data_IF_892928902783
#
_entry.id   IF_892928902783
#
_cell.length_a   1.000
_cell.length_b   1.000
_cell.length_c   1.000
_cell.angle_alpha   90.00
_cell.angle_beta   90.00
_cell.angle_gamma   90.00
#
_symmetry.space_group_name_H-M   'P 1'
#
loop_
_entity.id
_entity.type
_entity.pdbx_description
1 polymer ?
#
# COMPACT_ATOMS: atom_id res chain seq x y z
N UNK A 1 -9.44 -9.25 26.91
CA UNK A 1 -9.07 -7.38 26.74
C UNK A 1 -7.58 -7.55 26.17
N UNK A 2 -7.59 -6.66 25.28
CA UNK A 2 -5.87 -6.30 25.45
C UNK A 2 -5.15 -5.01 25.87
N UNK A 3 -4.75 -5.24 26.52
CA UNK A 3 -3.99 -4.05 27.82
C UNK A 3 -3.10 -3.31 26.78
N UNK A 4 -3.55 -2.58 25.84
CA UNK A 4 -2.50 -2.14 24.81
C UNK A 4 -2.63 -0.39 25.45
N UNK A 5 -1.45 0.11 25.02
CA UNK A 5 -1.31 1.28 25.53
C UNK A 5 -1.32 2.33 24.20
N UNK A 6 -1.92 3.30 24.24
CA UNK A 6 -2.10 4.17 22.97
C UNK A 6 -1.25 5.35 23.23
N UNK A 7 0.21 5.92 22.71
CA UNK A 7 0.94 6.55 22.61
C UNK A 7 0.94 7.80 21.24
N UNK A 8 0.11 8.87 21.59
CA UNK A 8 0.25 9.45 20.35
C UNK A 8 1.78 11.01 20.47
N UNK A 9 2.74 10.08 19.41
CA UNK A 9 3.51 11.17 19.05
C UNK A 9 3.54 12.49 18.56
N UNK A 10 3.56 13.46 19.57
CA UNK A 10 3.12 15.19 19.90
C UNK A 10 5.03 15.58 19.40
N UNK A 11 5.20 16.45 18.44
CA UNK A 11 6.44 17.18 18.55
C UNK A 11 7.56 17.27 20.11
N UNK A 12 6.50 17.31 20.87
CA UNK A 12 7.03 17.72 22.00
C UNK A 12 7.41 16.31 23.04
N UNK A 13 7.18 15.05 22.29
CA UNK A 13 7.71 13.42 22.99
C UNK A 13 9.11 13.34 23.21
N UNK A 14 9.96 13.73 23.32
CA UNK A 14 11.95 13.27 23.43
C UNK A 14 11.98 13.97 24.93
N UNK A 15 11.05 13.83 25.88
CA UNK A 15 11.07 14.59 27.43
C UNK A 15 10.61 13.59 28.47
N UNK A 16 9.43 13.30 28.38
CA UNK A 16 8.33 13.08 29.51
C UNK A 16 8.20 11.35 29.14
N UNK A 17 9.06 10.45 28.51
CA UNK A 17 8.52 9.20 29.08
C UNK A 17 10.08 8.18 29.50
N UNK A 18 10.26 9.41 30.56
CA UNK A 18 11.35 8.94 31.52
C UNK A 18 10.84 8.29 32.48
N UNK A 19 9.41 8.20 32.79
CA UNK A 19 8.53 8.06 33.71
C UNK A 19 8.12 6.73 33.49
N UNK A 20 8.15 5.55 34.19
CA UNK A 20 7.90 3.94 34.24
C UNK A 20 6.46 3.82 33.35
N UNK A 21 6.62 3.29 32.14
CA UNK A 21 5.70 2.56 31.23
C UNK A 21 5.06 1.24 32.27
N UNK A 22 3.66 0.60 33.36
CA UNK A 22 3.69 -0.06 33.17
C UNK A 22 3.29 -1.18 32.85
N UNK A 23 4.63 -2.49 33.78
CA UNK A 23 4.80 -3.43 33.31
C UNK A 23 3.95 -4.38 32.94
N UNK A 24 2.64 -4.32 32.95
CA UNK A 24 1.86 -5.58 32.12
C UNK A 24 0.98 -4.75 31.01
N UNK A 25 1.46 -3.89 30.39
CA UNK A 25 1.25 -3.08 29.13
C UNK A 25 2.12 -4.80 27.95
N UNK A 26 1.45 -5.13 26.86
CA UNK A 26 2.08 -6.07 26.39
C UNK A 26 2.26 -5.17 24.89
N UNK A 27 1.80 -4.94 24.97
CA UNK A 27 1.83 -3.92 23.31
C UNK A 27 2.01 -2.20 23.08
N UNK A 28 2.76 -1.57 22.66
CA UNK A 28 2.63 0.01 22.72
C UNK A 28 2.16 0.43 21.27
N UNK A 29 0.58 1.03 21.00
CA UNK A 29 0.43 1.48 19.96
C UNK A 29 1.01 2.83 19.44
N UNK A 30 1.67 3.04 18.87
CA UNK A 30 1.85 4.34 18.65
C UNK A 30 1.19 4.66 17.28
N UNK A 31 0.26 6.07 17.53
CA UNK A 31 -0.28 6.52 16.26
C UNK A 31 0.65 8.11 16.18
N UNK A 32 0.68 7.87 15.30
CA UNK A 32 0.99 9.28 14.20
C UNK A 32 0.84 9.73 12.87
N UNK A 33 0.67 11.23 12.64
CA UNK A 33 0.27 11.80 11.60
C UNK A 33 1.67 11.83 10.44
N UNK A 34 2.61 11.95 11.23
CA UNK A 34 3.85 12.11 10.39
C UNK A 34 4.86 11.01 10.49
N UNK A 35 4.30 10.24 9.71
CA UNK A 35 5.17 9.13 9.05
C UNK A 35 6.68 9.42 8.83
N UNK A 36 6.80 10.15 8.41
CA UNK A 36 7.68 10.82 7.59
C UNK A 36 8.80 10.91 8.88
N UNK A 37 8.47 11.23 10.24
CA UNK A 37 9.57 11.71 11.04
C UNK A 37 9.65 10.40 11.42
N UNK A 38 8.74 9.28 11.40
CA UNK A 38 8.96 7.72 12.21
C UNK A 38 10.11 7.27 11.33
N UNK A 39 10.18 7.59 9.71
CA UNK A 39 11.02 6.48 9.40
C UNK A 39 12.56 7.32 9.18
N UNK A 40 12.53 8.73 9.74
CA UNK A 40 13.78 9.35 9.22
C UNK A 40 14.24 9.18 11.21
N UNK A 41 13.69 8.59 12.11
CA UNK A 41 14.00 8.40 13.44
C UNK A 41 14.23 7.14 12.94
N UNK A 42 13.73 6.27 12.51
CA UNK A 42 13.97 4.61 12.51
C UNK A 42 15.53 4.52 11.76
N UNK A 43 16.00 5.22 10.94
CA UNK A 43 17.65 5.30 10.28
C UNK A 43 18.60 6.23 10.98
N UNK A 44 18.12 6.59 12.49
CA UNK A 44 18.70 7.34 13.58
C UNK A 44 19.18 6.26 14.45
N UNK A 45 20.77 6.00 15.09
CA UNK A 45 21.35 5.54 16.18
C UNK A 45 20.31 5.83 17.20
N UNK A 46 19.60 7.00 17.44
CA UNK A 46 18.85 7.31 18.55
C UNK A 46 17.22 6.65 18.78
N UNK A 47 17.08 5.83 17.49
CA UNK A 47 15.74 4.94 17.41
C UNK A 47 16.34 3.29 18.11
N UNK A 48 17.37 3.10 17.59
CA UNK A 48 17.67 1.38 18.24
C UNK A 48 18.09 1.81 19.68
N UNK A 49 18.14 3.27 20.44
CA UNK A 49 18.16 2.76 21.60
C UNK A 49 16.68 3.31 22.15
N UNK A 50 15.78 3.80 21.68
CA UNK A 50 14.60 3.82 21.84
C UNK A 50 13.82 2.50 21.77
N UNK A 51 14.18 1.59 21.10
CA UNK A 51 13.39 0.25 20.26
C UNK A 51 13.88 -0.84 21.69
N UNK A 52 15.03 -0.65 21.71
CA UNK A 52 16.12 -0.98 23.05
C UNK A 52 15.48 -0.41 24.50
N UNK A 53 15.23 0.02 24.18
CA UNK A 53 14.50 1.15 25.39
C UNK A 53 13.08 0.17 25.72
N UNK A 54 12.42 0.18 24.89
CA UNK A 54 11.02 -0.71 24.76
C UNK A 54 10.94 -1.75 24.73
N UNK A 55 11.99 -2.67 24.64
CA UNK A 55 12.10 -3.97 25.40
C UNK A 55 11.38 -5.62 24.31
N UNK A 56 10.91 -5.98 24.72
CA UNK A 56 10.14 -7.04 24.25
C UNK A 56 9.10 -6.91 23.98
N UNK A 57 8.41 -5.41 24.05
CA UNK A 57 7.02 -4.86 23.56
C UNK A 57 7.11 -5.16 22.65
N UNK A 58 5.32 -5.47 21.86
CA UNK A 58 5.01 -5.25 20.54
C UNK A 58 4.79 -3.89 20.35
N UNK A 59 5.72 -3.73 19.57
CA UNK A 59 5.23 -1.89 18.78
C UNK A 59 4.39 -2.29 17.47
N UNK A 60 3.08 -1.52 17.53
CA UNK A 60 2.32 -1.23 16.82
C UNK A 60 2.65 0.10 16.36
N UNK A 61 2.86 0.40 14.82
CA UNK A 61 2.76 2.05 14.30
C UNK A 61 1.35 1.99 13.83
N UNK A 62 0.41 2.62 14.23
CA UNK A 62 -0.74 3.25 13.81
C UNK A 62 -0.90 4.48 12.99
N UNK A 63 -0.54 4.36 11.55
CA UNK A 63 -0.42 5.24 10.60
C UNK A 63 -1.90 5.28 10.57
N UNK A 64 -2.08 7.52 10.26
CA UNK A 64 -3.65 7.63 9.95
C UNK A 64 -4.52 6.43 9.05
N UNK A 65 -5.85 6.47 9.39
CA UNK A 65 -7.06 5.32 8.67
C UNK A 65 -7.01 5.62 7.26
N UNK A 66 -6.26 6.51 6.84
CA UNK A 66 -6.07 6.46 5.29
C UNK A 66 -4.76 7.18 5.32
N UNK A 67 -3.58 5.92 5.93
CA UNK A 67 -2.26 5.92 5.31
C UNK A 67 -2.26 4.95 3.66
N UNK A 68 -1.60 5.43 2.84
CA UNK A 68 -1.12 4.62 1.35
C UNK A 68 0.17 4.32 0.99
N UNK A 69 0.66 3.19 0.95
CA UNK A 69 1.95 2.99 0.73
C UNK A 69 1.83 2.76 -0.93
N UNK A 70 2.84 3.79 -1.63
CA UNK A 70 3.07 3.24 -3.27
C UNK A 70 4.38 2.80 -3.18
N UNK A 71 4.23 1.84 -4.27
CA UNK A 71 5.27 0.86 -4.18
C UNK A 71 5.82 1.16 -6.34
N UNK A 72 6.76 1.19 -6.39
CA UNK A 72 7.48 1.15 -7.70
C UNK A 72 8.46 -0.35 -7.86
N UNK A 73 8.25 -1.37 -8.05
CA UNK A 73 8.92 -1.95 -8.68
C UNK A 73 9.33 -2.46 -10.51
N UNK A 74 10.17 -1.56 -10.31
CA UNK A 74 10.61 -1.23 -11.92
C UNK A 74 11.98 -2.04 -12.25
N UNK A 75 11.75 -3.33 -13.62
CA UNK A 75 12.31 -4.03 -14.19
C UNK A 75 13.77 -3.68 -14.77
N UNK A 76 14.72 -4.39 -15.22
CA UNK A 76 16.33 -4.05 -15.95
C UNK A 76 15.30 -4.25 -17.17
N UNK A 77 15.93 -3.81 -18.54
CA UNK A 77 15.06 -4.04 -19.73
C UNK A 77 15.10 -5.25 -20.45
N UNK A 78 15.50 -6.47 -19.95
CA UNK A 78 15.43 -7.60 -20.11
C UNK A 78 13.98 -8.07 -19.15
N UNK A 79 13.82 -7.77 -18.29
CA UNK A 79 12.84 -7.98 -17.24
C UNK A 79 12.86 -9.28 -16.46
N UNK A 80 14.28 -8.96 -16.42
CA UNK A 80 15.24 -10.74 -15.42
C UNK A 80 15.30 -9.74 -13.80
N UNK A 81 15.56 -9.01 -13.69
CA UNK A 81 15.71 -7.79 -12.34
C UNK A 81 15.47 -6.84 -11.86
N UNK A 82 15.28 -6.46 -11.06
CA UNK A 82 15.09 -4.99 -10.54
C UNK A 82 15.92 -4.49 -10.64
N UNK A 83 15.91 -3.00 -11.41
CA UNK A 83 16.70 -2.29 -12.23
C UNK A 83 17.15 -1.06 -11.24
N UNK A 84 18.24 -1.48 -10.47
CA UNK A 84 19.03 -1.32 -9.71
C UNK A 84 18.80 1.03 -9.62
N UNK A 85 19.01 1.63 -8.79
CA UNK A 85 19.06 3.06 -8.48
C UNK A 85 18.50 3.58 -9.98
N UNK A 86 17.06 3.68 -10.57
CA UNK A 86 16.59 4.11 -11.07
C UNK A 86 14.99 4.62 -11.27
N UNK A 87 14.84 5.56 -10.17
CA UNK A 87 13.89 6.35 -10.02
C UNK A 87 12.39 6.30 -10.71
N UNK A 88 11.29 6.03 -9.91
CA UNK A 88 10.07 6.11 -11.08
C UNK A 88 9.52 7.04 -10.83
N UNK A 89 9.45 8.27 -12.19
CA UNK A 89 8.78 9.65 -12.58
C UNK A 89 7.64 9.17 -12.14
N UNK A 90 6.93 8.68 -12.95
CA UNK A 90 5.86 8.58 -12.45
C UNK A 90 5.13 9.15 -10.80
N UNK A 91 5.62 8.13 -10.24
CA UNK A 91 5.08 7.84 -8.79
C UNK A 91 5.34 9.15 -8.21
N UNK A 92 6.66 10.06 -8.28
CA UNK A 92 6.62 11.28 -7.72
C UNK A 92 5.58 12.07 -8.11
N UNK A 93 4.57 12.36 -9.04
CA UNK A 93 3.59 13.17 -9.76
C UNK A 93 2.34 12.75 -9.18
N UNK A 94 2.07 11.14 -8.88
CA UNK A 94 1.39 10.80 -7.86
C UNK A 94 1.11 11.16 -6.97
N UNK A 95 2.46 11.14 -5.67
CA UNK A 95 2.54 11.60 -4.62
C UNK A 95 2.19 12.92 -4.48
N UNK A 96 2.75 13.94 -5.26
CA UNK A 96 2.54 15.45 -5.39
C UNK A 96 1.15 15.23 -5.54
N UNK A 97 0.48 14.82 -6.47
CA UNK A 97 -0.93 15.16 -6.57
C UNK A 97 -1.67 14.55 -5.23
N UNK A 98 -1.36 13.50 -4.65
CA UNK A 98 -2.79 13.34 -3.46
C UNK A 98 -2.09 13.98 -2.45
N UNK A 99 -1.10 14.01 -2.35
CA UNK A 99 -0.33 15.35 -1.36
C UNK A 99 -1.24 16.57 -1.09
N UNK A 100 -1.29 17.02 -2.26
CA UNK A 100 -1.74 18.52 -2.65
C UNK A 100 -3.44 18.62 -2.40
N UNK A 101 -4.02 17.42 -3.13
CA UNK A 101 -5.34 17.34 -2.66
C UNK A 101 -6.00 16.78 -1.54
N UNK A 102 -5.48 16.34 -0.84
CA UNK A 102 -5.41 15.54 0.34
C UNK A 102 -4.85 15.67 1.54
N UNK A 103 -5.02 16.63 2.59
CA UNK A 103 -4.11 17.18 3.47
C UNK A 103 -4.42 16.16 4.69
N UNK A 104 -5.29 15.03 4.96
CA UNK A 104 -5.16 14.63 5.60
C UNK A 104 -5.12 12.86 5.72
N UNK A 105 -4.38 12.60 4.45
CA UNK A 105 -3.94 10.90 3.79
C UNK A 105 -2.39 11.03 4.02
N UNK A 106 -1.65 10.29 4.41
CA UNK A 106 -0.30 9.91 4.65
C UNK A 106 -0.02 8.80 3.64
N UNK A 107 1.04 9.70 2.68
CA UNK A 107 1.28 8.81 1.35
C UNK A 107 2.63 8.29 1.94
N UNK A 108 3.33 7.14 1.44
CA UNK A 108 4.49 6.68 1.64
C UNK A 108 4.66 6.30 0.50
N UNK A 109 6.26 6.69 0.02
CA UNK A 109 6.48 6.01 -1.38
C UNK A 109 7.95 5.45 -1.00
N UNK A 110 7.94 3.70 -1.47
CA UNK A 110 9.28 3.15 -1.56
C UNK A 110 9.27 2.68 -2.99
N UNK A 111 10.62 3.23 -3.22
CA UNK A 111 11.25 2.55 -4.43
C UNK A 111 11.97 1.25 -4.11
N UNK A 112 11.19 0.20 -4.58
CA UNK A 112 12.06 -1.11 -3.81
C UNK A 112 13.70 -1.70 -4.73
N UNK A 113 13.56 -0.63 -6.18
CA UNK A 113 14.88 -0.13 -6.75
C UNK A 113 15.99 0.27 -6.27
N UNK A 114 15.56 1.15 -5.10
CA UNK A 114 16.50 1.51 -4.55
C UNK A 114 16.87 1.36 -2.94
N UNK A 115 15.66 1.08 -2.06
CA UNK A 115 15.27 0.79 -1.10
C UNK A 115 16.00 -0.92 -0.96
N UNK A 116 15.18 -1.90 -2.14
CA UNK A 116 15.73 -3.23 -2.14
C UNK A 116 14.24 -3.74 -1.17
N UNK A 117 14.04 -5.17 -1.67
CA UNK A 117 13.38 -5.64 -0.91
C UNK A 117 13.59 -6.03 0.61
N UNK A 118 13.61 -6.25 1.39
CA UNK A 118 13.83 -6.37 2.82
C UNK A 118 13.53 -5.45 4.05
N UNK A 119 14.00 -4.21 2.93
CA UNK A 119 13.19 -2.66 3.38
C UNK A 119 11.80 -2.49 3.36
N UNK A 120 10.88 -2.77 2.07
CA UNK A 120 10.19 -3.13 1.65
C UNK A 120 9.31 -3.82 2.55
N UNK A 121 9.41 -4.88 2.51
CA UNK A 121 8.86 -6.09 3.51
C UNK A 121 8.49 -5.75 4.65
N UNK A 122 9.84 -5.34 5.32
CA UNK A 122 10.05 -5.08 6.54
C UNK A 122 9.15 -3.59 7.02
N UNK A 123 9.08 -2.74 6.34
CA UNK A 123 8.07 -1.69 6.16
C UNK A 123 6.63 -1.89 6.62
N UNK A 124 6.02 -2.75 5.02
CA UNK A 124 4.89 -3.66 4.95
C UNK A 124 4.50 -3.87 6.83
N UNK A 125 5.23 -5.04 7.22
CA UNK A 125 5.41 -5.75 8.52
C UNK A 125 5.05 -5.07 9.64
N UNK A 126 6.05 -3.61 9.63
CA UNK A 126 5.89 -2.65 10.62
C UNK A 126 4.43 -1.92 10.89
N UNK A 127 4.14 -1.52 9.77
CA UNK A 127 3.33 -0.45 9.41
C UNK A 127 2.33 -0.92 9.03
N UNK A 128 0.15 -0.71 9.53
CA UNK A 128 -0.34 -1.59 8.52
C UNK A 128 -1.15 -0.38 7.67
N UNK A 129 -1.23 -0.23 6.41
CA UNK A 129 -1.17 0.35 5.57
C UNK A 129 -2.70 -0.04 5.11
N UNK A 130 -4.30 0.84 5.26
CA UNK A 130 -4.86 0.11 4.36
C UNK A 130 -5.45 -0.06 3.07
N UNK A 131 -4.19 1.13 2.00
CA UNK A 131 -4.13 1.08 0.73
C UNK A 131 -2.66 0.55 0.72
N UNK A 132 -2.19 -0.01 -0.73
CA UNK A 132 -1.16 -0.58 -1.15
C UNK A 132 -0.52 -0.73 -1.79
N UNK A 133 -0.75 0.48 -3.07
CA UNK A 133 -0.48 0.43 -4.94
C UNK A 133 0.53 0.45 -5.67
N UNK A 134 0.65 -0.48 -6.36
CA UNK A 134 1.34 -0.66 -7.23
C UNK A 134 1.61 -0.15 -8.42
N UNK A 135 2.42 0.86 -8.85
CA UNK A 135 2.86 1.29 -10.73
C UNK A 135 3.78 0.42 -11.02
N UNK A 136 3.16 -0.29 -11.60
CA UNK A 136 3.73 -1.18 -12.38
C UNK A 136 4.18 -0.63 -13.62
N UNK A 137 5.73 -0.79 -14.13
CA UNK A 137 6.50 -0.17 -15.21
C UNK A 137 7.55 -1.36 -15.47
N UNK A 138 7.84 -1.63 -16.80
CA UNK A 138 9.06 -2.65 -17.05
C UNK A 138 8.88 -3.84 -16.84
N UNK A 139 7.57 -4.63 -17.73
CA UNK A 139 7.57 -5.81 -17.42
C UNK A 139 8.54 -7.45 -17.03
N UNK A 140 8.93 -6.48 -15.85
CA UNK A 140 9.26 -7.81 -14.45
C UNK A 140 8.14 -8.84 -14.19
N UNK A 141 7.48 -9.45 -14.92
CA UNK A 141 5.79 -9.81 -14.39
C UNK A 141 6.17 -10.93 -13.28
N UNK A 142 6.88 -11.80 -13.42
CA UNK A 142 6.58 -12.96 -12.46
C UNK A 142 7.50 -12.25 -11.17
N UNK A 143 8.60 -11.47 -11.29
CA UNK A 143 9.06 -10.29 -9.82
C UNK A 143 7.44 -9.57 -9.28
N UNK A 144 7.13 -9.02 -10.29
CA UNK A 144 5.90 -8.17 -9.68
C UNK A 144 5.06 -8.84 -8.92
N UNK A 145 4.36 -10.19 -9.49
CA UNK A 145 3.39 -11.37 -8.73
C UNK A 145 3.97 -11.44 -7.71
N UNK A 146 4.99 -11.46 -7.40
CA UNK A 146 6.12 -12.24 -6.09
C UNK A 146 6.09 -11.30 -5.06
N UNK A 147 6.68 -9.95 -5.93
CA UNK A 147 6.25 -8.97 -4.51
C UNK A 147 5.02 -8.58 -4.06
N UNK A 148 4.03 -8.68 -5.38
CA UNK A 148 2.52 -8.49 -4.80
C UNK A 148 2.30 -9.40 -3.74
N UNK A 149 2.36 -10.98 -4.30
CA UNK A 149 1.66 -11.73 -3.31
C UNK A 149 1.99 -11.76 -2.35
N UNK A 150 3.44 -11.77 -1.76
CA UNK A 150 4.08 -11.72 -0.15
C UNK A 150 3.77 -10.34 0.16
N UNK A 151 3.38 -9.66 -0.22
CA UNK A 151 3.04 -7.94 0.21
C UNK A 151 1.48 -8.56 0.60
N UNK A 152 0.23 -9.44 0.23
CA UNK A 152 -0.64 -9.41 0.67
C UNK A 152 -1.27 -10.36 1.56
N UNK A 153 0.46 -11.73 1.90
CA UNK A 153 0.48 -12.48 2.70
C UNK A 153 0.57 -11.41 4.49
N UNK A 154 1.62 -10.45 3.77
CA UNK A 154 2.02 -9.41 5.29
C UNK A 154 1.11 -8.59 5.47
N UNK A 155 0.19 -8.35 4.62
CA UNK A 155 -0.91 -7.26 4.56
C UNK A 155 -2.25 -7.66 4.39
N UNK A 156 -2.56 -8.50 5.16
CA UNK A 156 -3.83 -9.11 4.42
C UNK A 156 -4.98 -8.68 4.23
N UNK A 157 -5.12 -7.80 5.23
CA UNK A 157 -6.35 -6.35 5.39
C UNK A 157 -6.21 -5.31 4.81
N UNK A 158 -5.12 -5.27 3.47
CA UNK A 158 -5.00 -3.88 2.89
C UNK A 158 -5.57 -4.13 1.83
N UNK A 159 -6.14 -3.19 1.09
CA UNK A 159 -6.64 -3.43 -0.41
C UNK A 159 -5.45 -3.23 -1.65
N UNK A 160 -5.09 -4.09 -2.41
CA UNK A 160 -4.07 -3.99 -3.36
C UNK A 160 -4.72 -3.60 -4.48
N UNK A 161 -3.68 -1.90 -4.90
CA UNK A 161 -4.43 -1.47 -5.72
C UNK A 161 -3.38 -1.78 -6.55
N UNK A 162 -3.42 -2.43 -8.15
CA UNK A 162 -2.41 -2.17 -9.15
C UNK A 162 -2.69 -1.69 -10.94
N UNK A 163 -1.62 -0.32 -10.66
CA UNK A 163 -1.84 0.45 -11.81
C UNK A 163 -0.52 0.67 -13.06
N UNK A 164 -0.07 1.50 -13.62
CA UNK A 164 0.58 1.79 -14.31
C UNK A 164 0.84 1.43 -16.18
N UNK A 165 1.88 1.87 -16.57
CA UNK A 165 1.55 1.26 -17.95
C UNK A 165 1.47 -0.25 -18.66
N UNK A 166 1.73 -1.02 -17.72
CA UNK A 166 2.25 -2.37 -17.94
C UNK A 166 1.03 -3.33 -17.50
N UNK A 167 -0.30 -2.48 -16.73
CA UNK A 167 -1.00 -3.23 -16.34
C UNK A 167 -1.94 -4.26 -17.38
N UNK A 168 -2.19 -4.01 -18.54
CA UNK A 168 -2.70 -4.42 -19.48
C UNK A 168 -1.93 -5.77 -20.12
N UNK A 169 -0.69 -5.78 -19.63
CA UNK A 169 -0.09 -7.31 -20.03
C UNK A 169 -0.65 -8.76 -18.82
N UNK A 170 -1.43 -8.06 -17.37
CA UNK A 170 -2.01 -8.77 -16.75
C UNK A 170 -3.03 -9.74 -17.48
N UNK A 171 -3.60 -11.07 -17.26
CA UNK A 171 -4.72 -11.72 -17.09
C UNK A 171 -5.42 -11.09 -15.98
N UNK A 172 -6.16 -10.00 -16.23
CA UNK A 172 -7.30 -9.56 -14.77
C UNK A 172 -7.91 -10.43 -13.99
N UNK A 173 -8.42 -10.83 -14.81
CA UNK A 173 -9.24 -12.05 -14.01
C UNK A 173 -8.38 -13.28 -13.24
N UNK A 174 -7.39 -13.79 -13.72
CA UNK A 174 -6.83 -14.43 -13.53
C UNK A 174 -5.99 -14.43 -11.71
N UNK A 175 -5.66 -12.75 -11.59
CA UNK A 175 -4.90 -12.38 -10.80
C UNK A 175 -6.00 -11.37 -9.40
N UNK A 176 -6.85 -11.53 -9.79
CA UNK A 176 -7.94 -10.93 -9.23
C UNK A 176 -8.46 -12.12 -8.15
N UNK A 177 -8.92 -13.17 -9.02
CA UNK A 177 -9.63 -14.80 -8.86
C UNK A 177 -8.73 -15.28 -7.53
N UNK A 178 -6.97 -14.79 -7.76
CA UNK A 178 -5.90 -15.80 -6.34
C UNK A 178 -6.28 -14.52 -5.45
N UNK A 179 -6.70 -13.46 -5.41
CA UNK A 179 -7.24 -12.32 -4.54
C UNK A 179 -6.11 -11.67 -3.84
N UNK A 180 -4.83 -11.77 -4.52
CA UNK A 180 -3.28 -11.49 -4.43
C UNK A 180 -3.58 -9.83 -4.70
N UNK A 181 -4.50 -9.71 -5.43
CA UNK A 181 -4.80 -8.07 -5.81
C UNK A 181 -6.45 -7.60 -5.97
N UNK A 182 -7.01 -6.64 -5.68
CA UNK A 182 -7.99 -6.55 -5.09
C UNK A 182 -8.85 -5.42 -6.18
N UNK A 183 -8.14 -4.77 -6.69
CA UNK A 183 -8.13 -3.53 -7.90
C UNK A 183 -7.27 -3.27 -8.94
N UNK A 184 -7.51 -3.25 -10.09
CA UNK A 184 -6.34 -2.79 -11.32
C UNK A 184 -7.08 -1.21 -11.77
N UNK A 185 -6.12 -0.21 -11.83
CA UNK A 185 -6.39 0.82 -12.54
C UNK A 185 -5.69 1.11 -14.09
N UNK A 186 -7.17 0.99 -14.61
CA UNK A 186 -6.53 0.57 -16.27
C UNK A 186 -5.73 2.08 -17.17
N UNK A 187 -6.03 2.82 -16.79
CA UNK A 187 -5.31 3.87 -17.69
C UNK A 187 -5.05 5.16 -16.51
N UNK A 188 -6.28 5.98 -15.97
CA UNK A 188 -5.47 7.29 -15.24
C UNK A 188 -5.47 7.45 -14.11
N UNK A 189 -4.47 7.71 -13.37
CA UNK A 189 -4.13 7.85 -11.88
C UNK A 189 -4.92 8.04 -11.09
N UNK A 190 -5.83 9.69 -11.91
CA UNK A 190 -6.61 10.00 -10.80
C UNK A 190 -7.74 9.35 -10.69
N UNK A 191 -8.41 8.23 -10.86
CA UNK A 191 -8.99 7.06 -10.23
C UNK A 191 -8.85 6.87 -8.48
N UNK A 192 -7.27 6.67 -8.53
CA UNK A 192 -7.42 6.38 -7.13
C UNK A 192 -7.34 8.06 -6.18
N UNK A 193 -7.24 9.33 -6.53
CA UNK A 193 -8.16 10.08 -6.03
C UNK A 193 -9.55 9.82 -5.53
N UNK A 194 -10.11 9.44 -6.68
CA UNK A 194 -12.04 9.11 -6.39
C UNK A 194 -11.61 7.60 -5.39
N UNK A 195 -11.00 6.82 -5.35
CA UNK A 195 -10.84 5.67 -4.56
C UNK A 195 -10.54 6.10 -3.03
N UNK A 196 -9.20 7.04 -2.98
CA UNK A 196 -9.55 7.72 -1.84
C UNK A 196 -10.18 8.66 -1.28
N UNK A 197 -11.24 9.40 -1.91
CA UNK A 197 -11.95 10.34 -1.56
C UNK A 197 -13.95 9.21 -0.88
N UNK A 198 -13.68 8.09 -1.65
CA UNK A 198 -14.83 6.75 -1.27
C UNK A 198 -14.35 6.18 0.28
N UNK A 199 -12.97 6.02 0.49
CA UNK A 199 -12.47 5.76 1.96
C UNK A 199 -12.88 7.11 2.88
N UNK A 200 -12.23 8.25 2.43
CA UNK A 200 -12.60 8.95 3.53
C UNK A 200 -13.69 9.47 3.95
N UNK A 201 -14.97 9.14 3.31
CA UNK A 201 -16.16 8.89 3.73
C UNK A 201 -17.03 7.63 4.67
N UNK A 202 -15.37 7.06 4.80
CA UNK A 202 -16.21 5.58 5.37
C UNK A 202 -17.01 4.57 4.54
N UNK A 203 -17.10 4.59 3.09
CA UNK A 203 -17.78 4.14 1.81
C UNK A 203 -17.18 2.84 2.05
N UNK A 204 -17.42 1.51 1.82
CA UNK A 204 -17.18 0.37 1.26
C UNK A 204 -16.88 0.93 -0.55
N UNK A 205 -15.65 0.44 -0.72
CA UNK A 205 -15.16 0.38 -1.97
C UNK A 205 -15.45 -0.17 -3.13
N UNK A 206 -16.03 -1.56 -2.71
CA UNK A 206 -16.68 -2.68 -4.03
C UNK A 206 -18.31 -2.11 -3.87
N UNK A 207 -18.67 -1.11 -3.28
CA UNK A 207 -20.61 -1.30 -3.45
C UNK A 207 -20.57 0.28 -4.10
N UNK A 208 -19.12 0.97 -4.24
CA UNK A 208 -19.39 2.16 -5.34
C UNK A 208 -18.19 1.95 -6.61
N UNK A 209 -17.24 0.48 -6.56
CA UNK A 209 -16.60 0.57 -7.83
C UNK A 209 -17.27 0.74 -8.69
N UNK A 210 -18.35 0.67 -8.68
CA UNK A 210 -19.44 0.81 -10.32
C UNK A 210 -19.06 2.27 -10.79
N UNK A 211 -19.19 3.21 -9.68
CA UNK A 211 -19.33 4.35 -10.19
C UNK A 211 -17.60 5.07 -10.84
N UNK A 212 -16.56 4.42 -10.41
CA UNK A 212 -15.03 4.58 -11.22
C UNK A 212 -14.99 4.11 -12.26
N UNK A 213 -14.15 5.44 -13.08
CA UNK A 213 -13.88 4.64 -14.44
C UNK A 213 -12.64 3.98 -14.19
N UNK A 214 -12.29 3.11 -15.67
CA UNK A 214 -11.30 2.49 -15.96
C UNK A 214 -10.47 2.05 -14.94
N UNK A 215 -11.71 1.03 -14.25
CA UNK A 215 -11.00 0.16 -13.12
C UNK A 215 -11.37 -1.20 -13.53
N UNK A 216 -10.65 -2.56 -13.29
CA UNK A 216 -10.85 -3.97 -13.57
C UNK A 216 -10.95 -4.76 -11.98
N UNK A 217 -12.28 -5.03 -11.65
CA UNK A 217 -12.18 -5.63 -10.10
C UNK A 217 -12.89 -7.30 -10.27
N UNK A 218 -13.44 -7.86 -8.78
CA UNK A 218 -14.19 -8.44 -9.01
C UNK A 218 -15.30 -8.28 -7.86
N UNK A 219 -17.13 -8.40 -8.53
CA UNK A 219 -17.94 -8.09 -7.87
C UNK A 219 -17.79 -9.11 -6.62
N UNK A 220 -19.11 -9.23 -5.86
CA UNK A 220 -19.09 -10.06 -4.59
C UNK A 220 -19.81 -11.31 -5.21
N UNK A 221 -19.97 -11.72 -6.43
CA UNK A 221 -20.57 -12.78 -7.03
C UNK A 221 -19.24 -13.76 -7.57
N UNK A 222 -18.22 -12.88 -7.53
CA UNK A 222 -16.70 -13.05 -8.27
C UNK A 222 -16.83 -13.08 -10.06
N UNK A 223 -17.63 -11.99 -10.66
CA UNK A 223 -17.90 -11.73 -11.71
C UNK A 223 -17.28 -10.69 -11.99
N UNK A 224 -16.27 -10.48 -13.01
CA UNK A 224 -15.32 -9.53 -13.40
C UNK A 224 -15.97 -8.54 -13.94
N UNK A 225 -15.47 -6.94 -13.18
CA UNK A 225 -16.57 -5.70 -13.74
C UNK A 225 -15.11 -4.73 -14.29
N UNK A 226 -15.23 -4.66 -15.79
CA UNK A 226 -14.67 -3.86 -16.16
C UNK A 226 -15.29 -2.03 -16.37
N UNK A 227 -14.73 -0.93 -16.21
CA UNK A 227 -15.52 0.39 -16.18
C UNK A 227 -14.67 0.86 -16.96
N UNK A 228 -13.84 0.25 -17.68
CA UNK A 228 -12.89 1.01 -18.76
C UNK A 228 -14.07 1.32 -20.08
N UNK A 229 -13.73 2.16 -20.54
CA UNK A 229 -14.59 2.74 -21.77
C UNK A 229 -13.64 2.27 -23.14
N UNK A 230 -13.96 0.94 -23.52
CA UNK A 230 -14.16 -0.22 -24.44
C UNK A 230 -12.26 -0.02 -24.70
N UNK A 231 -11.99 -0.94 -23.75
CA UNK A 231 -11.02 -2.13 -24.05
C UNK A 231 -11.16 -2.93 -25.00
N UNK A 232 -10.41 -3.74 -26.09
CA UNK A 232 -10.44 -4.09 -27.15
C UNK A 232 -10.94 -5.78 -26.51
N UNK A 233 -10.92 -5.78 -25.55
CA UNK A 233 -11.75 -7.36 -24.94
C UNK A 233 -13.40 -7.27 -25.40
N UNK A 234 -14.22 -7.84 -26.11
CA UNK A 234 -15.11 -8.24 -26.53
C UNK A 234 -14.86 -9.40 -25.74
N UNK A 235 -15.62 -9.29 -24.40
CA UNK A 235 -16.14 -10.62 -23.77
C UNK A 235 -17.12 -10.87 -23.66
N UNK A 236 -16.85 -12.26 -25.24
CA UNK A 236 -18.17 -12.96 -25.03
C UNK A 236 -19.02 -13.05 -24.12
N UNK A 237 -19.97 -13.13 -24.05
CA UNK A 237 -20.99 -13.49 -23.05
C UNK A 237 -20.41 -15.27 -22.86
N UNK A 238 -20.49 -15.56 -21.14
CA UNK A 238 -20.82 -16.82 -20.77
C UNK A 238 -20.80 -17.87 -21.74
N UNK A 239 -19.74 -18.63 -21.99
CA UNK A 239 -19.51 -20.19 -21.85
C UNK A 239 -19.91 -20.66 -20.87
N UNK A 240 -20.94 -20.88 -20.03
CA UNK A 240 -20.84 -22.01 -18.57
C UNK A 240 -19.81 -23.00 -19.30
N UNK A 241 -18.87 -23.22 -18.34
CA UNK A 241 -17.99 -24.68 -18.25
C UNK A 241 -18.82 -25.41 -17.17
N UNK A 242 -19.56 -26.66 -17.24
CA UNK A 242 -20.07 -27.41 -16.70
C UNK A 242 -18.49 -28.25 -15.56
#
# INVERSE_FOLDING_TARGET
MNNGVILTLEKSFNRQLKKSIPTHIKSIIIHTDNLEEILRIYTDSKFEDFLSFLGDYKIEFYVNPLSILLISPYGDEEGNALKINSPHLGIKIILESIENKFKDVCVVWIDANISGLDYLFGTIKQFNFPIIAFSLLQTILKKNIQIISNTKVLSKKSLIIVGGPDVDRYDHKQFLDTGIIDLFILKDFKVLHEIISILQRGEDLLTRANQLSDICYLDKNGLLINTGSESKYNFTKSEKVY
#
